data_IF_705870979773
#
_entry.id   IF_705870979773
#
_cell.length_a   1.000
_cell.length_b   1.000
_cell.length_c   1.000
_cell.angle_alpha   90.00
_cell.angle_beta   90.00
_cell.angle_gamma   90.00
#
_symmetry.space_group_name_H-M   'P 1'
#
loop_
_entity.id
_entity.type
_entity.pdbx_description
1 polymer ?
#
# COMPACT_ATOMS: atom_id res chain seq x y z
N UNK A 1 6.65 7.84 -19.02
CA UNK A 1 8.17 8.87 -18.57
C UNK A 1 8.06 8.13 -16.51
N UNK A 2 9.40 7.72 -16.43
CA UNK A 2 9.54 7.73 -15.22
C UNK A 2 10.11 8.68 -14.02
N UNK A 3 9.63 8.83 -12.79
CA UNK A 3 10.63 9.41 -12.19
C UNK A 3 11.05 8.80 -10.77
N UNK A 4 12.19 9.42 -9.84
CA UNK A 4 12.49 9.15 -8.66
C UNK A 4 12.21 9.79 -7.41
N UNK A 5 11.36 9.03 -6.43
CA UNK A 5 10.67 9.13 -5.27
C UNK A 5 11.51 9.05 -4.49
N UNK A 6 11.46 9.94 -3.17
CA UNK A 6 12.28 9.34 -1.92
C UNK A 6 11.31 9.12 -1.09
N UNK A 7 11.51 8.49 0.19
CA UNK A 7 10.82 8.38 1.62
C UNK A 7 9.80 9.64 2.16
N UNK A 8 10.73 10.87 2.16
CA UNK A 8 9.34 11.92 2.09
C UNK A 8 8.50 11.93 0.96
N UNK A 9 8.68 12.18 -0.41
CA UNK A 9 7.71 12.39 -1.61
C UNK A 9 6.72 10.91 -1.22
N UNK A 10 7.51 9.96 -1.12
CA UNK A 10 6.41 8.59 -0.67
C UNK A 10 5.32 9.18 0.25
N UNK A 11 5.55 9.57 1.33
CA UNK A 11 4.41 9.98 2.89
C UNK A 11 3.60 10.82 1.86
N UNK A 12 3.94 11.48 0.92
CA UNK A 12 3.30 12.78 0.60
C UNK A 12 2.09 12.19 -0.51
N UNK A 13 2.67 11.19 -0.61
CA UNK A 13 1.91 9.98 -2.29
C UNK A 13 0.62 9.00 -1.55
N UNK A 14 1.78 8.40 -0.43
CA UNK A 14 0.48 7.44 0.12
C UNK A 14 -0.28 8.43 1.50
N UNK A 15 -0.04 9.60 1.90
CA UNK A 15 -1.18 10.49 2.20
C UNK A 15 -2.57 10.89 1.19
N UNK A 16 -1.83 11.25 -0.31
CA UNK A 16 -2.75 11.11 -1.32
C UNK A 16 -3.64 9.98 -1.37
N UNK A 17 -2.99 8.95 -1.56
CA UNK A 17 -4.01 7.97 -1.58
C UNK A 17 -5.02 7.54 -0.82
N UNK A 18 -5.18 7.85 0.72
CA UNK A 18 -6.45 8.13 1.67
C UNK A 18 -6.66 9.09 2.01
N UNK A 19 -6.06 9.75 1.05
CA UNK A 19 -7.39 11.33 0.42
C UNK A 19 -8.64 11.26 -0.50
N UNK A 20 -8.06 10.12 -1.65
CA UNK A 20 -9.16 9.69 -2.52
C UNK A 20 -9.81 8.82 -2.49
N UNK A 21 -9.30 7.82 -1.41
CA UNK A 21 -9.71 6.70 -0.80
C UNK A 21 -10.20 6.61 0.54
N UNK A 22 -10.84 7.69 1.11
CA UNK A 22 -10.98 7.61 2.32
C UNK A 22 -11.25 6.46 2.80
N UNK A 23 -12.44 5.38 2.35
CA UNK A 23 -12.62 4.32 2.80
C UNK A 23 -11.21 3.16 3.22
N UNK A 24 -10.18 3.56 3.19
CA UNK A 24 -8.82 2.65 3.82
C UNK A 24 -8.61 3.18 5.00
N UNK A 25 -8.87 4.19 5.11
CA UNK A 25 -8.94 4.38 7.11
C UNK A 25 -9.53 3.37 7.37
N UNK A 26 -10.65 2.81 6.99
CA UNK A 26 -11.23 1.31 7.92
C UNK A 26 -12.38 2.16 9.16
N UNK A 27 -12.73 1.21 9.86
CA UNK A 27 -13.90 1.73 10.76
C UNK A 27 -12.87 2.26 11.86
N UNK A 28 -13.46 3.11 12.59
CA UNK A 28 -13.29 3.75 14.08
C UNK A 28 -12.37 3.02 14.80
N UNK A 29 -12.30 1.68 15.21
CA UNK A 29 -11.83 0.73 15.66
C UNK A 29 -11.03 -0.10 14.74
N UNK A 30 -9.62 0.15 14.81
CA UNK A 30 -8.81 -0.92 14.28
C UNK A 30 -8.54 -1.87 15.09
N UNK A 31 -9.16 -3.41 14.54
CA UNK A 31 -8.82 -4.50 15.63
C UNK A 31 -7.22 -5.09 15.44
N UNK A 32 -6.64 -6.42 16.05
CA UNK A 32 -5.67 -6.98 15.80
C UNK A 32 -5.45 -7.54 14.61
N UNK A 33 -4.38 -7.21 13.87
CA UNK A 33 -3.74 -7.89 12.91
C UNK A 33 -3.78 -9.63 12.49
N UNK A 34 -4.23 -9.74 11.69
CA UNK A 34 -4.67 -11.30 12.01
C UNK A 34 -3.49 -11.49 10.71
N UNK A 35 -2.94 -12.61 11.30
CA UNK A 35 -1.67 -13.42 9.86
C UNK A 35 -2.79 -14.20 8.90
N UNK A 36 -3.79 -14.66 9.48
CA UNK A 36 -4.38 -15.71 8.53
C UNK A 36 -5.03 -14.92 7.56
N UNK A 37 -5.57 -13.90 7.40
CA UNK A 37 -5.87 -13.07 6.08
C UNK A 37 -4.60 -12.31 5.50
N UNK A 38 -3.28 -12.40 6.09
CA UNK A 38 -2.27 -11.25 5.23
C UNK A 38 -2.31 -11.48 3.90
N UNK A 39 -2.12 -13.14 3.30
CA UNK A 39 -2.42 -13.30 1.35
C UNK A 39 -3.65 -12.61 0.87
N UNK A 40 -4.45 -12.59 1.63
CA UNK A 40 -5.81 -11.78 0.97
C UNK A 40 -5.47 -10.45 0.92
N UNK A 41 -4.85 -10.36 1.97
CA UNK A 41 -4.54 -8.17 2.04
C UNK A 41 -3.31 -7.92 1.28
N UNK A 42 -2.61 -8.60 0.45
CA UNK A 42 -1.42 -8.69 -0.47
C UNK A 42 -2.46 -8.65 -1.40
N UNK A 43 -2.98 -9.74 -1.47
CA UNK A 43 -3.86 -9.70 -3.25
C UNK A 43 -4.50 -8.60 -3.30
N UNK A 44 -5.32 -8.30 -2.26
CA UNK A 44 -6.17 -6.97 -2.26
C UNK A 44 -5.35 -5.50 -2.76
N UNK A 45 -4.05 -5.24 -2.26
CA UNK A 45 -3.63 -4.15 -2.51
C UNK A 45 -2.75 -4.08 -4.20
N UNK A 46 -2.35 -5.45 -4.45
CA UNK A 46 -2.29 -5.96 -6.12
C UNK A 46 -2.99 -5.73 -6.71
N UNK A 47 -4.37 -6.06 -6.18
CA UNK A 47 -5.23 -5.97 -7.31
C UNK A 47 -5.66 -4.39 -7.53
N UNK A 48 -5.79 -3.71 -6.58
CA UNK A 48 -5.64 -2.24 -6.33
C UNK A 48 -4.74 -1.76 -7.33
N UNK A 49 -3.28 -1.50 -6.77
CA UNK A 49 -2.26 -1.33 -7.88
C UNK A 49 -2.53 -1.19 -9.02
N UNK A 50 -3.21 -2.33 -9.22
CA UNK A 50 -4.32 -2.46 -11.28
C UNK A 50 -4.89 -1.99 -11.54
N UNK A 51 -5.76 -1.49 -10.38
CA UNK A 51 -6.96 -0.71 -11.18
C UNK A 51 -8.45 -2.22 -11.54
N UNK A 52 -8.08 -2.82 -10.65
CA UNK A 52 -8.88 -3.71 -10.92
C UNK A 52 -10.07 -4.29 -9.46
N UNK A 53 -9.99 -3.18 -8.47
CA UNK A 53 -11.11 -2.70 -7.60
C UNK A 53 -10.61 -1.39 -6.84
N UNK A 54 -11.91 -0.86 -6.85
CA UNK A 54 -12.22 0.70 -6.48
C UNK A 54 -12.54 0.93 -4.88
N UNK A 55 -13.33 -0.05 -4.77
CA UNK A 55 -13.58 -0.04 -3.16
C UNK A 55 -13.45 -1.92 -2.90
N UNK A 56 -13.81 -1.70 -1.12
CA UNK A 56 -13.95 -2.83 -0.54
C UNK A 56 -14.32 -4.41 -1.45
N UNK A 57 -15.35 -3.76 -1.61
CA UNK A 57 -16.59 -4.71 -2.71
C UNK A 57 -16.71 -6.42 -1.91
N UNK A 58 -16.52 -7.36 -2.12
CA UNK A 58 -16.90 -8.54 -1.51
C UNK A 58 -15.87 -8.90 -0.10
N UNK A 59 -14.71 -8.28 0.30
CA UNK A 59 -13.52 -8.32 1.29
C UNK A 59 -13.88 -8.37 2.37
N UNK A 60 -13.53 -9.25 2.70
CA UNK A 60 -14.20 -9.43 4.22
C UNK A 60 -13.90 -8.06 5.61
N UNK A 61 -13.87 -8.10 6.74
CA UNK A 61 -13.90 -7.42 7.79
C UNK A 61 -12.17 -7.01 8.23
N UNK A 62 -11.56 -8.48 8.41
CA UNK A 62 -10.68 -9.12 8.60
C UNK A 62 -9.59 -8.78 7.75
N UNK A 63 -9.81 -8.65 6.89
CA UNK A 63 -8.89 -8.64 5.19
C UNK A 63 -8.59 -7.03 5.23
N UNK A 64 -10.00 -6.51 5.19
CA UNK A 64 -10.11 -5.13 5.33
C UNK A 64 -9.39 -4.22 6.62
N UNK A 65 -9.28 -4.82 7.47
CA UNK A 65 -8.85 -4.15 9.00
C UNK A 65 -6.79 -4.56 8.48
N UNK A 66 -6.99 -6.11 8.10
CA UNK A 66 -5.21 -6.35 7.78
C UNK A 66 -4.60 -5.24 6.64
N UNK A 67 -5.56 -4.95 5.72
CA UNK A 67 -4.80 -3.88 4.61
C UNK A 67 -4.69 -2.62 5.33
N UNK A 68 -5.75 -2.36 5.87
CA UNK A 68 -6.10 -0.72 6.32
C UNK A 68 -4.34 -0.48 7.49
N UNK A 69 -4.25 -1.98 8.00
CA UNK A 69 -2.89 -1.25 8.97
C UNK A 69 -1.80 -1.77 8.72
N UNK A 70 -1.82 -2.33 7.20
CA UNK A 70 -0.25 -2.58 6.43
C UNK A 70 -0.26 -1.07 5.90
N UNK A 71 -0.86 -0.22 4.98
CA UNK A 71 -1.02 1.13 4.92
C UNK A 71 -0.73 1.75 6.10
N UNK A 72 -1.17 1.66 7.32
CA UNK A 72 -0.66 3.06 8.11
C UNK A 72 0.30 2.50 8.99
N UNK A 73 1.04 1.17 8.78
CA UNK A 73 2.56 0.80 9.08
C UNK A 73 2.98 1.60 8.34
N UNK A 74 2.59 1.10 6.89
CA UNK A 74 3.96 1.54 5.90
C UNK A 74 4.18 3.47 6.29
N UNK A 75 2.95 3.75 5.91
CA UNK A 75 3.51 5.56 6.22
C UNK A 75 3.82 5.88 7.45
N UNK A 76 3.74 5.38 8.56
CA UNK A 76 4.37 5.81 9.76
C UNK A 76 5.83 5.49 9.45
N UNK A 77 6.17 4.09 8.96
CA UNK A 77 7.54 3.46 8.50
C UNK A 77 8.44 4.51 7.45
N UNK A 78 7.70 5.04 6.73
CA UNK A 78 8.36 6.05 5.81
C UNK A 78 8.84 7.38 6.62
N UNK A 79 8.44 7.60 7.42
CA UNK A 79 8.94 8.52 8.69
C UNK A 79 9.73 8.47 9.66
N UNK A 80 10.02 7.29 9.76
CA UNK A 80 11.20 7.02 11.03
C UNK A 80 12.51 6.81 10.45
N UNK A 81 13.67 7.21 11.28
CA UNK A 81 14.63 7.17 10.31
C UNK A 81 15.46 5.63 10.52
N UNK A 82 14.89 4.82 11.81
CA UNK A 82 15.70 3.85 11.87
C UNK A 82 14.73 2.47 11.22
N UNK A 83 13.84 2.93 9.84
CA UNK A 83 12.64 1.77 9.43
C UNK A 83 13.50 1.86 7.78
N UNK A 84 13.40 0.51 7.41
CA UNK A 84 14.03 0.11 6.27
C UNK A 84 13.57 1.02 5.51
N UNK A 85 12.55 1.69 5.04
CA UNK A 85 12.16 2.87 4.07
C UNK A 85 12.74 4.15 4.20
N UNK A 86 13.49 4.76 5.04
CA UNK A 86 14.06 5.43 5.61
C UNK A 86 14.99 6.17 4.45
N UNK A 87 16.10 5.50 4.30
CA UNK A 87 16.75 5.58 3.12
C UNK A 87 16.38 5.44 1.33
N UNK A 88 15.06 4.50 1.37
CA UNK A 88 14.68 4.37 -0.32
C UNK A 88 14.10 5.29 -1.13
N UNK A 89 14.01 5.08 -2.20
CA UNK A 89 13.80 5.10 -3.43
C UNK A 89 13.01 4.33 -4.52
N UNK A 90 12.24 4.95 -4.94
CA UNK A 90 11.37 4.14 -5.66
C UNK A 90 11.52 4.92 -6.88
N UNK A 91 10.94 4.33 -8.14
CA UNK A 91 10.99 4.71 -9.64
C UNK A 91 9.55 4.57 -9.93
N UNK A 92 9.17 5.68 -9.77
CA UNK A 92 6.78 5.86 -10.39
C UNK A 92 6.83 6.39 -11.41
N UNK A 93 5.38 6.28 -12.23
CA UNK A 93 5.23 7.05 -13.39
C UNK A 93 4.48 8.21 -13.25
N UNK A 94 5.49 9.10 -13.83
CA UNK A 94 5.65 10.58 -13.62
C UNK A 94 4.35 11.03 -14.53
N UNK A 95 3.49 10.95 -14.89
CA UNK A 95 2.22 10.72 -15.73
C UNK A 95 1.04 10.34 -14.59
N UNK A 96 1.33 9.45 -13.66
CA UNK A 96 0.55 9.09 -12.70
C UNK A 96 -0.27 9.75 -12.01
N UNK A 97 -1.43 10.06 -11.03
CA UNK A 97 -1.94 10.78 -10.52
C UNK A 97 -0.88 10.16 -9.06
N UNK A 98 -0.83 11.54 -7.99
CA UNK A 98 -0.55 10.70 -6.96
C UNK A 98 -0.73 9.95 -6.01
N UNK A 99 -1.85 9.44 -6.34
CA UNK A 99 -2.40 8.41 -5.05
C UNK A 99 -1.88 7.06 -6.37
N UNK A 100 -1.89 7.00 -7.49
CA UNK A 100 -1.78 6.00 -8.37
C UNK A 100 -0.22 5.54 -8.24
N UNK A 101 0.82 6.67 -7.74
CA UNK A 101 2.52 6.37 -8.00
C UNK A 101 2.45 5.76 -5.98
N UNK A 102 1.26 6.21 -5.49
CA UNK A 102 1.63 5.86 -3.92
C UNK A 102 0.86 3.85 -4.31
N UNK A 103 0.32 3.28 -4.80
CA UNK A 103 0.10 1.92 -5.29
C UNK A 103 1.42 1.37 -5.99
N UNK A 104 2.04 2.11 -7.21
CA UNK A 104 2.99 1.71 -7.47
C UNK A 104 4.45 1.43 -6.78
N UNK A 105 4.40 2.45 -5.50
CA UNK A 105 5.22 2.64 -4.32
C UNK A 105 4.86 0.71 -3.16
N UNK A 106 4.05 1.11 -3.23
CA UNK A 106 2.99 0.08 -2.35
C UNK A 106 3.39 -1.56 -3.03
N UNK A 107 3.20 -1.78 -4.61
CA UNK A 107 3.34 -2.67 -4.81
C UNK A 107 4.29 -3.26 -4.99
N UNK A 108 5.52 -2.45 -5.27
CA UNK A 108 7.20 -2.98 -5.41
C UNK A 108 7.85 -3.15 -4.40
N UNK A 109 6.94 -2.73 -3.07
CA UNK A 109 7.54 -3.35 -2.00
C UNK A 109 7.17 -4.20 -1.59
N UNK A 110 6.12 -5.12 -1.58
CA UNK A 110 4.78 -6.03 -1.66
C UNK A 110 6.18 -7.14 -2.07
N UNK A 111 6.48 -6.86 -3.58
CA UNK A 111 6.96 -7.65 -4.79
C UNK A 111 8.52 -7.71 -4.10
N UNK A 112 9.33 -7.12 -4.03
CA UNK A 112 10.57 -7.18 -2.69
C UNK A 112 10.72 -8.30 -1.92
N UNK A 113 9.36 -7.67 -0.79
CA UNK A 113 9.28 -8.79 0.96
C UNK A 113 8.26 -10.09 0.35
N UNK A 114 7.97 -10.23 -0.96
CA UNK A 114 6.96 -11.41 -1.01
C UNK A 114 7.59 -12.35 -2.58
N UNK A 115 9.07 -12.28 -2.67
CA UNK A 115 10.19 -12.43 -4.13
C UNK A 115 8.92 -13.70 -4.81
N UNK A 116 8.69 -14.81 -3.67
CA UNK A 116 7.86 -15.82 -4.25
C UNK A 116 6.35 -15.56 -4.37
N UNK A 117 5.62 -14.86 -4.52
CA UNK A 117 4.53 -14.79 -5.40
C UNK A 117 4.61 -14.43 -6.70
N UNK A 118 5.16 -15.09 -7.32
CA UNK A 118 5.45 -15.12 -8.84
C UNK A 118 4.36 -16.45 -9.39
N UNK A 119 3.13 -15.88 -9.18
CA UNK A 119 2.04 -17.11 -9.44
C UNK A 119 0.57 -16.60 -9.90
N UNK A 120 0.41 -15.13 -10.27
CA UNK A 120 -0.94 -14.62 -10.55
C UNK A 120 -0.86 -14.42 -12.04
N UNK A 121 -0.99 -15.23 -12.97
CA UNK A 121 -0.96 -15.06 -14.52
C UNK A 121 -2.45 -14.38 -14.24
#
# INVERSE_FOLDING_TARGET
MKKMVNSETAFNLVYALFQRHPWLLGSKNLGPLKQSVEHAAINFLLSFSKGKVDDWGKTDIETQNVVCGLLLDFLAKLKMPQSPFAGSIWEVSSQAEPWQQALEIIACEIRKSHQNIEGIH
#
